data_IF_528536895206
#
_entry.id   IF_528536895206
#
_cell.length_a   1.000
_cell.length_b   1.000
_cell.length_c   1.000
_cell.angle_alpha   90.00
_cell.angle_beta   90.00
_cell.angle_gamma   90.00
#
_symmetry.space_group_name_H-M   'P 1'
#
loop_
_entity.id
_entity.type
_entity.pdbx_description
1 polymer ?
#
# COMPACT_ATOMS: atom_id res chain seq x y z
N UNK A 1 21.26 5.80 -28.81
CA UNK A 1 21.66 6.27 -27.50
C UNK A 1 20.65 6.17 -26.53
N UNK A 2 21.13 5.47 -25.64
CA UNK A 2 19.92 4.86 -24.54
C UNK A 2 20.10 5.58 -23.44
N UNK A 3 19.43 6.92 -23.52
CA UNK A 3 19.67 7.73 -22.32
C UNK A 3 18.34 7.33 -21.52
N UNK A 4 19.38 6.46 -20.42
CA UNK A 4 18.82 6.70 -18.66
C UNK A 4 18.34 7.43 -18.41
N UNK A 5 16.99 7.36 -17.88
CA UNK A 5 16.45 8.31 -16.80
C UNK A 5 14.79 7.66 -16.82
N UNK A 6 15.16 6.31 -16.44
CA UNK A 6 13.72 5.81 -15.80
C UNK A 6 13.34 5.95 -13.96
N UNK A 7 14.34 6.36 -13.30
CA UNK A 7 14.48 6.70 -11.75
C UNK A 7 13.10 7.67 -11.56
N UNK A 8 12.42 8.39 -11.99
CA UNK A 8 11.39 9.42 -11.88
C UNK A 8 10.29 8.73 -11.39
N UNK A 9 10.00 8.22 -10.86
CA UNK A 9 8.74 7.02 -11.03
C UNK A 9 8.05 8.24 -9.10
N UNK A 10 8.99 8.97 -7.89
CA UNK A 10 9.12 9.65 -7.20
C UNK A 10 9.01 10.82 -7.62
N UNK A 11 8.99 11.57 -8.57
CA UNK A 11 8.11 13.03 -8.92
C UNK A 11 6.72 13.05 -9.84
N UNK A 12 6.00 12.34 -9.41
CA UNK A 12 4.41 12.48 -9.83
C UNK A 12 4.08 13.62 -8.75
N UNK A 13 3.97 14.45 -9.17
CA UNK A 13 3.59 15.96 -8.65
C UNK A 13 2.19 15.12 -7.55
N UNK A 14 2.22 15.67 -6.83
CA UNK A 14 1.31 14.92 -5.51
C UNK A 14 -0.08 16.00 -5.97
N UNK A 15 -1.21 14.98 -6.73
CA UNK A 15 -2.54 15.57 -7.18
C UNK A 15 -2.95 15.86 -5.75
N UNK A 16 -3.42 16.94 -5.73
CA UNK A 16 -4.42 17.34 -4.53
C UNK A 16 -5.10 16.68 -3.85
N UNK A 17 -4.67 16.05 -2.92
CA UNK A 17 -5.22 15.47 -2.00
C UNK A 17 -6.74 15.59 -2.67
N UNK A 18 -7.44 14.11 -2.94
CA UNK A 18 -9.22 14.54 -2.68
C UNK A 18 -9.40 14.92 -1.06
N UNK A 19 -9.96 15.47 -0.44
CA UNK A 19 -10.56 15.87 0.30
C UNK A 19 -11.05 14.50 0.81
N UNK A 20 -10.75 14.08 1.99
CA UNK A 20 -11.70 12.82 2.46
C UNK A 20 -12.85 13.45 2.84
N UNK A 21 -13.87 12.56 2.54
CA UNK A 21 -15.55 12.52 3.01
C UNK A 21 -16.11 12.77 4.58
N UNK A 22 -16.74 13.30 4.97
CA UNK A 22 -17.19 12.61 6.16
C UNK A 22 -17.35 11.47 6.75
N UNK A 23 -18.14 10.67 5.62
CA UNK A 23 -18.72 9.75 6.39
C UNK A 23 -17.40 8.70 5.85
N UNK A 24 -16.16 9.34 5.31
CA UNK A 24 -15.09 8.27 5.33
C UNK A 24 -13.83 8.61 6.94
N UNK A 25 -13.90 9.91 7.14
CA UNK A 25 -13.57 10.18 8.43
C UNK A 25 -14.19 9.53 9.86
N UNK A 26 -15.56 9.38 9.67
CA UNK A 26 -16.08 8.29 10.58
C UNK A 26 -15.80 7.24 10.89
N UNK A 27 -15.92 6.42 9.40
CA UNK A 27 -15.21 5.37 9.06
C UNK A 27 -13.95 5.12 9.97
N UNK A 28 -12.68 5.73 9.97
CA UNK A 28 -11.73 6.02 10.13
C UNK A 28 -11.77 6.09 11.78
N UNK A 29 -12.49 6.88 12.23
CA UNK A 29 -12.98 7.16 14.10
C UNK A 29 -13.46 5.95 14.53
N UNK A 30 -14.48 5.17 13.92
CA UNK A 30 -14.96 3.89 14.61
C UNK A 30 -13.91 2.83 14.11
N UNK A 31 -12.74 3.02 13.43
CA UNK A 31 -12.17 1.70 13.38
C UNK A 31 -10.92 2.19 14.30
N UNK A 32 -10.48 3.28 14.52
CA UNK A 32 -9.09 3.50 15.24
C UNK A 32 -10.21 3.12 16.84
N UNK A 33 -11.44 3.42 17.40
CA UNK A 33 -12.21 2.44 18.12
C UNK A 33 -12.55 1.51 18.33
N UNK A 34 -11.69 0.68 17.55
CA UNK A 34 -12.06 -1.39 17.47
C UNK A 34 -13.12 -1.50 16.69
N UNK A 35 -13.83 -0.73 16.02
CA UNK A 35 -14.53 -1.04 15.11
C UNK A 35 -14.59 -2.01 13.90
N UNK A 36 -14.54 -3.77 13.84
CA UNK A 36 -14.81 -4.39 13.22
C UNK A 36 -15.43 -4.42 11.68
N UNK A 37 -16.70 -3.45 11.50
CA UNK A 37 -17.19 -3.44 10.51
C UNK A 37 -16.33 -2.43 9.54
N UNK A 38 -16.73 -1.35 10.46
CA UNK A 38 -15.92 -0.11 9.94
C UNK A 38 -14.71 -0.64 9.17
N UNK A 39 -13.77 -0.97 9.79
CA UNK A 39 -12.41 -1.86 9.49
C UNK A 39 -13.25 -2.09 8.10
N UNK A 40 -13.90 -3.37 7.98
CA UNK A 40 -13.96 -4.24 6.57
C UNK A 40 -14.35 -3.49 5.59
N UNK A 41 -15.81 -2.27 5.82
CA UNK A 41 -16.04 -1.25 5.15
C UNK A 41 -14.63 -0.93 3.95
N UNK A 42 -13.77 -0.15 5.27
CA UNK A 42 -12.49 0.06 4.45
C UNK A 42 -11.45 -0.55 4.01
N UNK A 43 -11.51 -2.15 4.24
CA UNK A 43 -10.84 -2.95 3.12
C UNK A 43 -11.42 -2.68 2.04
N UNK A 44 -12.76 -2.85 1.65
CA UNK A 44 -13.40 -3.38 0.63
C UNK A 44 -13.44 -2.22 -0.33
N UNK A 45 -13.55 -0.97 0.24
CA UNK A 45 -13.36 0.13 -0.21
C UNK A 45 -12.16 0.66 -1.16
N UNK A 46 -10.61 0.51 -0.67
CA UNK A 46 -9.72 0.43 -1.11
C UNK A 46 -9.38 -0.84 -1.89
N UNK A 47 -9.89 -1.90 -1.65
CA UNK A 47 -9.37 -3.23 -2.18
C UNK A 47 -8.97 -3.22 -3.74
N UNK A 48 -9.61 -2.49 -4.36
CA UNK A 48 -9.48 -1.77 -5.75
C UNK A 48 -8.04 -1.41 -6.04
N UNK A 49 -7.29 -0.63 -4.94
CA UNK A 49 -5.88 -0.10 -5.27
C UNK A 49 -4.91 -0.75 -4.99
N UNK A 50 -5.19 -1.94 -4.33
CA UNK A 50 -4.66 -3.13 -4.53
C UNK A 50 -3.38 -3.82 -6.27
N UNK A 51 -4.89 -3.89 -6.40
CA UNK A 51 -4.13 -4.24 -8.06
C UNK A 51 -3.72 -3.46 -8.30
N UNK A 52 -3.86 -1.93 -8.85
CA UNK A 52 -3.28 -1.30 -9.37
C UNK A 52 -1.46 -0.82 -9.17
N UNK A 53 -1.68 -0.72 -7.64
CA UNK A 53 -0.12 -0.74 -7.08
C UNK A 53 0.72 -2.36 -7.22
N UNK A 54 -0.05 -3.06 -7.10
CA UNK A 54 0.81 -4.56 -7.53
C UNK A 54 1.36 -4.90 -8.69
N UNK A 55 0.65 -3.81 -9.74
CA UNK A 55 1.54 -3.99 -11.13
C UNK A 55 2.82 -3.32 -11.18
N UNK A 56 2.68 -1.78 -10.89
CA UNK A 56 3.64 -1.31 -10.51
C UNK A 56 5.37 -1.29 -9.50
N UNK A 57 4.61 -2.31 -8.21
CA UNK A 57 5.82 -2.81 -7.74
C UNK A 57 6.44 -4.19 -8.30
N UNK A 58 5.86 -4.66 -9.12
CA UNK A 58 6.03 -5.80 -9.55
C UNK A 58 7.62 -6.10 -10.77
N UNK A 59 7.44 -4.75 -11.38
CA UNK A 59 8.93 -4.64 -12.43
C UNK A 59 9.81 -4.47 -11.64
N UNK A 60 10.13 -3.89 -10.43
CA UNK A 60 11.05 -3.49 -9.39
C UNK A 60 11.80 -5.00 -9.00
N UNK A 61 10.56 -5.50 -8.67
CA UNK A 61 10.90 -6.98 -7.86
C UNK A 61 11.38 -8.22 -8.25
N UNK A 62 10.48 -8.81 -9.60
CA UNK A 62 9.95 -9.56 -10.52
C UNK A 62 11.36 -10.67 -11.03
N UNK A 63 12.33 -10.60 -10.43
CA UNK A 63 13.44 -11.87 -10.81
C UNK A 63 13.71 -12.78 -9.80
N UNK A 64 12.99 -12.50 -8.58
CA UNK A 64 13.46 -13.29 -7.55
C UNK A 64 12.13 -14.24 -6.57
N UNK A 65 11.04 -13.75 -6.68
CA UNK A 65 9.75 -14.29 -5.64
C UNK A 65 9.06 -15.16 -6.96
N UNK A 66 7.95 -16.27 -5.93
CA UNK A 66 6.82 -16.90 -6.90
C UNK A 66 5.51 -15.36 -6.68
N UNK A 67 4.87 -15.84 -7.55
CA UNK A 67 4.13 -14.49 -7.60
C UNK A 67 2.85 -14.78 -6.58
N UNK A 68 2.79 -16.16 -6.13
CA UNK A 68 1.90 -16.18 -4.75
C UNK A 68 2.03 -15.64 -3.36
N UNK A 69 3.96 -15.98 -3.16
CA UNK A 69 4.08 -15.25 -2.22
C UNK A 69 4.53 -14.02 -2.06
N UNK A 70 4.79 -13.56 -3.20
CA UNK A 70 4.81 -11.95 -3.26
C UNK A 70 3.09 -11.52 -3.31
N UNK A 71 1.78 -11.86 -3.49
CA UNK A 71 0.50 -11.60 -3.18
C UNK A 71 0.17 -11.94 -1.71
N UNK A 72 0.77 -13.11 -1.36
CA UNK A 72 1.18 -12.69 0.38
C UNK A 72 1.63 -11.98 1.11
N UNK A 73 3.01 -11.25 0.54
CA UNK A 73 3.50 -10.40 0.87
C UNK A 73 2.87 -9.23 1.18
N UNK A 74 2.18 -9.08 -0.04
CA UNK A 74 1.40 -7.23 -0.54
C UNK A 74 0.68 -7.69 0.43
N UNK A 75 -0.42 -8.42 0.86
CA UNK A 75 -1.62 -8.26 1.67
C UNK A 75 -1.32 -8.46 2.91
N UNK A 76 -0.30 -8.59 3.50
CA UNK A 76 0.45 -8.60 5.20
C UNK A 76 0.71 -7.08 5.31
N UNK A 77 1.33 -6.48 3.59
CA UNK A 77 1.82 -4.88 4.16
C UNK A 77 0.39 -4.30 3.87
N UNK A 78 -0.48 -4.64 3.44
CA UNK A 78 -1.64 -3.66 3.40
C UNK A 78 -2.50 -3.46 4.37
N UNK A 79 -2.57 -4.95 5.06
CA UNK A 79 -3.15 -5.20 6.61
C UNK A 79 -2.73 -4.48 7.30
N UNK A 80 -1.59 -4.86 7.52
CA UNK A 80 -0.46 -3.57 8.65
C UNK A 80 -0.69 -2.28 8.44
N UNK A 81 -0.78 -1.58 7.20
CA UNK A 81 -1.28 -0.39 6.57
C UNK A 81 -2.43 -0.15 6.79
N UNK A 82 -3.79 -0.62 7.06
CA UNK A 82 -5.15 -0.37 7.42
C UNK A 82 -4.80 -0.52 9.15
N UNK A 83 -4.11 -1.32 9.43
CA UNK A 83 -4.09 -1.49 10.95
C UNK A 83 -3.45 0.27 11.79
N UNK A 84 -1.97 0.24 11.35
CA UNK A 84 -1.04 1.37 11.51
C UNK A 84 -1.73 2.97 11.26
N UNK A 85 -2.17 3.27 10.32
CA UNK A 85 -2.04 4.60 9.23
C UNK A 85 -3.20 5.10 10.64
N UNK A 86 -2.82 6.34 10.51
CA UNK A 86 -3.34 7.68 11.41
C UNK A 86 -4.18 8.87 10.62
N UNK A 87 -5.06 8.78 10.00
CA UNK A 87 -5.53 9.86 9.49
C UNK A 87 -5.59 11.45 10.18
N UNK A 88 -5.10 12.49 9.71
CA UNK A 88 -4.30 13.46 10.03
C UNK A 88 -3.56 14.56 9.51
N UNK A 89 -1.98 14.12 8.91
CA UNK A 89 -1.03 14.41 8.36
C UNK A 89 -1.52 14.76 6.90
N UNK A 90 -0.05 15.02 5.94
CA UNK A 90 -0.24 15.11 4.66
C UNK A 90 -0.28 14.16 3.98
N UNK A 91 0.18 13.11 4.58
CA UNK A 91 -0.26 11.76 3.66
C UNK A 91 -1.42 10.63 3.62
N UNK A 92 -2.08 10.79 2.15
CA UNK A 92 -2.44 9.79 2.13
C UNK A 92 -2.45 8.12 2.49
N UNK A 93 -3.30 7.42 2.90
CA UNK A 93 -3.49 5.96 2.81
C UNK A 93 -2.71 5.24 1.73
N UNK A 94 -3.40 5.72 0.49
CA UNK A 94 -2.55 5.05 -0.66
C UNK A 94 -0.74 5.38 -0.98
N UNK A 95 -0.56 6.63 -0.18
CA UNK A 95 1.08 6.56 -0.46
C UNK A 95 1.54 5.84 0.91
N UNK A 96 0.71 6.05 1.67
CA UNK A 96 1.39 4.83 3.43
C UNK A 96 1.42 3.53 2.98
N UNK A 97 0.14 2.96 2.39
CA UNK A 97 0.15 1.67 1.91
C UNK A 97 0.70 1.32 1.10
N UNK A 98 0.76 1.61 0.24
CA UNK A 98 1.97 1.50 -1.03
C UNK A 98 3.42 1.39 -0.65
N UNK A 99 4.05 2.18 0.29
CA UNK A 99 5.24 2.32 1.09
C UNK A 99 5.26 0.86 2.19
N UNK A 100 4.45 0.12 2.96
CA UNK A 100 4.25 -0.63 3.84
C UNK A 100 4.08 -2.05 2.95
N UNK A 101 3.31 -2.38 1.94
CA UNK A 101 3.13 -2.92 0.71
C UNK A 101 4.90 -3.33 0.16
N UNK A 102 5.92 -2.41 -0.17
CA UNK A 102 6.95 -2.58 -0.32
C UNK A 102 7.80 -2.96 0.67
N UNK A 103 7.60 -2.37 1.39
CA UNK A 103 8.85 -3.19 2.96
C UNK A 103 8.30 -4.62 3.19
N UNK A 104 6.83 -5.26 3.30
CA UNK A 104 6.17 -6.44 3.32
C UNK A 104 7.10 -7.35 2.56
N UNK A 105 7.30 -7.08 1.21
CA UNK A 105 7.55 -7.90 0.16
C UNK A 105 9.09 -7.67 0.23
N UNK A 106 9.83 -6.50 0.64
CA UNK A 106 11.80 -6.72 0.86
C UNK A 106 11.80 -7.42 2.03
N UNK A 107 10.85 -7.29 3.11
CA UNK A 107 11.16 -8.61 4.16
C UNK A 107 11.51 -9.89 3.91
N UNK A 108 10.08 -10.29 2.87
CA UNK A 108 9.56 -11.18 2.62
C UNK A 108 11.15 -12.57 1.46
N UNK A 109 11.30 -11.10 0.69
CA UNK A 109 12.85 -11.69 -0.27
C UNK A 109 13.66 -11.36 0.71
N UNK A 110 14.14 -10.61 1.85
CA UNK A 110 14.74 -11.09 2.60
C UNK A 110 14.96 -12.52 3.22
N UNK A 111 13.45 -13.19 3.76
CA UNK A 111 13.38 -14.36 3.93
C UNK A 111 14.09 -15.38 3.21
N UNK A 112 13.86 -15.53 1.67
CA UNK A 112 14.11 -16.10 0.84
C UNK A 112 15.99 -16.03 0.57
N UNK A 113 16.71 -15.59 0.91
CA UNK A 113 17.79 -15.20 0.30
C UNK A 113 18.55 -15.93 2.15
N UNK A 114 17.95 -15.95 3.25
CA UNK A 114 18.39 -16.68 4.23
C UNK A 114 18.41 -17.99 4.63
N UNK A 115 17.35 -18.31 3.46
CA UNK A 115 16.83 -19.55 3.78
C UNK A 115 17.59 -20.76 2.97
#
# INVERSE_FOLDING_TARGET
>A
MSDTNDFNILDRKLSPVPEMGAEERELWRLKSAGDAVARNQLVEKYFGMVDANSQNVVQTILAAIEESDFHQAAVVGYLSAINDFQPGGDTRFEDYASLRIREAILEELGNFIRE
#
